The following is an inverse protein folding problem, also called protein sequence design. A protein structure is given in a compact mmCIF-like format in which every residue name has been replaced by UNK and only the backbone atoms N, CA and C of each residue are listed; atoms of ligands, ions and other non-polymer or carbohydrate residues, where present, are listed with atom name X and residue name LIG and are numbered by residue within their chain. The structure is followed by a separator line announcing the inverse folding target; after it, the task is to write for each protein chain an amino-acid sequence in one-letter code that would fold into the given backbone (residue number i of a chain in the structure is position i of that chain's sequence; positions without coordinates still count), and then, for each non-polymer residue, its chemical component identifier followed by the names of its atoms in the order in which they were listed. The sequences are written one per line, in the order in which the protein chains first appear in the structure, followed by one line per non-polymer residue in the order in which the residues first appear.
data_IF_350125570160
#
_entry.id   IF_350125570160
#
_cell.length_a   1.000
_cell.length_b   1.000
_cell.length_c   1.000
_cell.angle_alpha   90.00
_cell.angle_beta   90.00
_cell.angle_gamma   90.00
#
_symmetry.space_group_name_H-M   'P 1'
#
loop_
_entity.id
_entity.type
_entity.pdbx_description
1 polymer ?
#
# COMPACT_ATOMS: atom_id res chain seq x y z
N UNK A 1 16.47 -65.11 6.48
CA UNK A 1 15.64 -64.08 5.94
C UNK A 1 14.84 -63.46 6.81
N UNK A 2 14.43 -62.29 7.29
CA UNK A 2 14.18 -60.78 6.90
C UNK A 2 13.21 -60.32 7.00
N UNK A 3 12.87 -59.60 8.61
CA UNK A 3 11.63 -59.26 9.03
C UNK A 3 11.61 -58.36 9.62
N UNK A 4 12.57 -57.70 10.14
CA UNK A 4 13.05 -56.32 10.66
C UNK A 4 13.77 -54.97 9.98
N UNK A 5 13.27 -55.10 8.71
CA UNK A 5 13.55 -53.89 7.69
C UNK A 5 12.51 -52.92 7.64
N UNK A 6 11.22 -53.26 8.19
CA UNK A 6 10.18 -52.02 7.83
C UNK A 6 10.20 -51.02 8.46
N UNK A 7 11.01 -50.44 10.19
CA UNK A 7 10.70 -49.56 11.21
C UNK A 7 11.89 -48.50 10.79
N UNK A 8 13.21 -49.45 9.96
CA UNK A 8 14.31 -48.29 9.96
C UNK A 8 14.09 -47.52 8.37
N UNK A 9 13.36 -48.54 7.87
CA UNK A 9 13.06 -48.19 6.63
C UNK A 9 11.52 -46.56 6.73
N UNK A 10 10.86 -47.28 7.43
CA UNK A 10 9.69 -45.76 7.64
C UNK A 10 10.73 -44.83 8.04
N UNK A 11 11.82 -45.00 9.10
CA UNK A 11 12.31 -44.12 10.22
C UNK A 11 12.83 -42.78 9.05
N UNK A 12 13.84 -44.10 7.81
CA UNK A 12 14.58 -43.09 6.93
C UNK A 12 13.73 -42.43 5.84
N UNK A 13 12.47 -42.94 5.62
CA UNK A 13 12.01 -42.44 4.69
C UNK A 13 10.70 -41.46 5.42
N UNK A 14 10.62 -41.18 6.46
CA UNK A 14 10.07 -40.16 7.48
C UNK A 14 11.10 -38.99 7.35
N UNK A 15 12.03 -39.31 7.67
CA UNK A 15 13.01 -38.93 7.44
C UNK A 15 13.37 -37.73 6.27
N UNK A 16 13.27 -38.97 5.01
CA UNK A 16 13.38 -38.22 4.16
C UNK A 16 12.02 -37.15 3.21
N UNK A 17 11.29 -37.77 3.77
CA UNK A 17 10.11 -36.68 3.60
C UNK A 17 10.44 -35.82 4.35
N UNK A 18 10.86 -35.27 5.90
CA UNK A 18 10.57 -34.54 6.44
C UNK A 18 11.40 -33.48 5.80
N UNK A 19 12.87 -33.58 5.19
CA UNK A 19 13.88 -32.93 4.54
C UNK A 19 13.23 -33.00 3.23
N UNK A 20 12.04 -33.32 2.83
CA UNK A 20 11.71 -33.30 1.30
C UNK A 20 11.01 -31.67 1.58
N UNK A 21 10.24 -31.90 2.34
CA UNK A 21 9.15 -30.84 3.13
C UNK A 21 9.80 -29.45 3.08
N UNK A 22 10.65 -30.22 3.77
CA UNK A 22 11.54 -28.55 4.59
C UNK A 22 12.33 -27.78 3.04
N UNK A 23 12.85 -28.52 2.35
CA UNK A 23 13.38 -28.09 0.71
C UNK A 23 12.23 -27.14 -0.03
N UNK A 24 10.75 -28.44 0.26
CA UNK A 24 9.50 -27.48 -0.71
C UNK A 24 9.43 -26.17 0.11
N UNK A 25 9.50 -26.00 1.11
CA UNK A 25 9.08 -24.66 2.47
C UNK A 25 10.49 -23.60 1.60
N UNK A 26 11.41 -24.22 1.82
CA UNK A 26 12.52 -22.90 1.01
C UNK A 26 12.44 -22.54 -0.07
N UNK A 27 11.94 -23.42 -1.26
CA UNK A 27 11.55 -23.43 -2.48
C UNK A 27 10.58 -22.00 -2.60
N UNK A 28 9.17 -22.51 -1.96
CA UNK A 28 8.36 -21.43 -1.76
C UNK A 28 8.30 -20.30 -1.28
N UNK A 29 9.23 -20.32 -0.25
CA UNK A 29 10.30 -19.25 0.79
C UNK A 29 11.14 -17.94 -0.42
N UNK A 30 11.98 -19.04 -1.42
CA UNK A 30 12.79 -17.95 -2.33
C UNK A 30 11.93 -17.03 -3.18
N UNK A 31 10.51 -17.11 -2.56
CA UNK A 31 9.37 -16.05 -3.46
C UNK A 31 9.80 -14.90 -2.46
N UNK A 32 9.93 -14.86 -1.31
CA UNK A 32 9.20 -14.01 0.18
C UNK A 32 10.88 -13.44 0.83
N UNK A 33 12.15 -12.53 0.28
CA UNK A 33 12.36 -12.02 0.12
C UNK A 33 11.87 -10.52 -0.31
N UNK A 34 11.80 -9.86 0.47
CA UNK A 34 10.89 -8.28 -0.13
C UNK A 34 11.45 -7.73 -0.69
N UNK A 35 11.07 -7.49 -1.86
CA UNK A 35 11.55 -6.07 -2.31
C UNK A 35 10.22 -5.41 -2.02
N UNK A 36 9.85 -4.54 -1.05
CA UNK A 36 9.51 -3.32 -0.65
C UNK A 36 8.38 -2.39 -1.81
N UNK A 37 7.67 -3.31 -2.33
CA UNK A 37 6.97 -2.54 -3.37
C UNK A 37 5.87 -2.57 -3.33
N UNK A 38 5.22 -1.83 -2.40
CA UNK A 38 3.97 -1.31 -1.83
C UNK A 38 3.14 -1.11 -3.40
N UNK A 39 2.26 -2.03 -4.07
CA UNK A 39 1.34 -1.98 -5.04
C UNK A 39 0.18 -2.97 -5.09
N UNK A 40 -1.29 -1.79 -4.88
CA UNK A 40 -2.29 -1.75 -4.97
C UNK A 40 -2.38 -2.74 -6.32
N UNK A 41 -3.35 -3.80 -5.96
CA UNK A 41 -4.24 -4.51 -7.10
C UNK A 41 -5.98 -3.30 -6.74
N UNK A 42 -5.57 -2.54 -8.06
CA UNK A 42 -6.74 -2.25 -8.27
C UNK A 42 -7.47 -2.39 -9.53
N UNK A 43 -8.47 -2.75 -9.05
CA UNK A 43 -9.51 -3.98 -10.12
C UNK A 43 -9.39 -3.33 -11.58
N UNK A 44 -9.62 -3.94 -12.80
CA UNK A 44 -9.91 -3.74 -14.18
C UNK A 44 -8.44 -3.61 -15.05
N UNK A 45 -8.30 -4.87 -15.83
CA UNK A 45 -7.82 -5.09 -17.05
C UNK A 45 -8.22 -4.19 -18.04
N UNK A 46 -7.31 -3.57 -19.00
CA UNK A 46 -7.40 -3.10 -19.84
C UNK A 46 -6.22 -1.94 -20.55
N UNK A 47 -5.28 -2.67 -21.03
CA UNK A 47 -4.74 -1.97 -22.95
C UNK A 47 -3.44 -1.14 -22.96
N UNK A 48 -2.66 -1.75 -22.95
CA UNK A 48 -1.96 -1.57 -23.82
C UNK A 48 -0.66 -0.03 -23.59
N UNK A 49 0.47 -0.77 -23.57
CA UNK A 49 1.51 0.13 -22.99
C UNK A 49 2.01 1.58 -24.30
N UNK A 50 1.46 2.22 -24.88
CA UNK A 50 1.63 2.66 -25.84
C UNK A 50 0.81 3.98 -26.30
N UNK A 51 1.28 5.26 -24.60
CA UNK A 51 0.36 7.00 -24.65
C UNK A 51 1.30 7.06 -23.77
N UNK A 52 2.25 7.68 -24.25
CA UNK A 52 3.35 8.79 -23.49
C UNK A 52 2.38 10.35 -23.88
N UNK A 53 2.14 11.16 -22.77
CA UNK A 53 1.83 12.62 -23.01
C UNK A 53 0.10 12.73 -23.01
N UNK A 54 -0.57 11.94 -22.40
CA UNK A 54 -1.80 12.75 -21.45
C UNK A 54 -1.11 12.78 -20.12
N UNK A 55 -1.30 14.21 -19.52
CA UNK A 55 -1.06 14.60 -18.05
C UNK A 55 -2.31 13.57 -17.37
N UNK A 56 -2.10 12.51 -17.62
CA UNK A 56 -3.32 11.53 -16.91
C UNK A 56 -3.20 12.03 -15.26
N UNK A 57 -4.77 12.64 -15.52
CA UNK A 57 -4.71 13.54 -14.15
C UNK A 57 -5.37 12.16 -12.97
N UNK A 58 -4.19 11.96 -12.78
CA UNK A 58 -4.82 10.65 -11.68
C UNK A 58 -5.91 10.94 -10.79
N UNK A 59 -7.32 10.61 -11.34
CA UNK A 59 -8.22 11.05 -10.10
C UNK A 59 -8.03 11.02 -9.19
N UNK A 60 -7.84 11.76 -7.80
CA UNK A 60 -7.27 11.56 -6.53
C UNK A 60 -8.97 11.65 -5.98
N UNK A 61 -8.86 10.15 -5.71
CA UNK A 61 -10.21 10.10 -4.55
C UNK A 61 -10.28 11.09 -3.50
N UNK A 62 -10.50 12.03 -3.36
CA UNK A 62 -10.85 13.75 -2.45
C UNK A 62 -11.08 12.78 -1.23
N UNK A 63 -12.35 12.09 -1.34
CA UNK A 63 -13.32 11.72 0.00
C UNK A 63 -11.67 10.46 0.86
N UNK A 64 -11.10 9.61 0.08
CA UNK A 64 -10.45 8.44 0.69
C UNK A 64 -9.18 9.53 1.36
N UNK A 65 -8.45 10.08 0.59
CA UNK A 65 -7.36 10.61 1.29
C UNK A 65 -7.38 11.68 1.86
N UNK A 66 -8.21 12.33 1.95
CA UNK A 66 -8.85 13.39 2.97
C UNK A 66 -9.00 12.01 4.19
N UNK A 67 -9.71 10.81 4.35
CA UNK A 67 -10.23 10.49 5.35
C UNK A 67 -9.10 9.88 6.46
N UNK A 68 -8.02 9.75 5.49
CA UNK A 68 -6.76 9.04 5.90
C UNK A 68 -5.53 10.03 6.33
N UNK A 69 -5.73 11.36 6.16
CA UNK A 69 -5.15 12.20 6.17
C UNK A 69 -5.57 12.89 7.75
N UNK A 70 -7.03 13.16 7.83
CA UNK A 70 -8.00 13.26 9.04
C UNK A 70 -7.91 12.45 10.18
N UNK A 71 -7.35 11.36 9.80
CA UNK A 71 -8.05 9.66 10.58
C UNK A 71 -7.04 10.12 12.14
N UNK A 72 -6.28 11.04 12.46
CA UNK A 72 -5.67 11.76 13.50
C UNK A 72 -6.47 12.56 14.45
N UNK A 73 -7.07 13.63 13.46
CA UNK A 73 -7.39 14.48 13.87
C UNK A 73 -8.76 14.37 15.32
N UNK A 74 -8.95 15.33 15.73
CA UNK A 74 -9.45 15.32 17.20
C UNK A 74 -11.17 15.83 16.45
N UNK A 75 -10.88 16.73 15.51
CA UNK A 75 -12.06 17.14 15.07
C UNK A 75 -12.26 16.56 13.68
N UNK A 76 -12.14 15.51 13.28
CA UNK A 76 -12.45 14.31 12.18
C UNK A 76 -13.24 15.41 10.98
N UNK A 77 -14.66 15.10 11.20
CA UNK A 77 -15.85 16.11 10.31
C UNK A 77 -14.70 17.60 9.88
N UNK A 78 -14.55 17.91 10.71
CA UNK A 78 -14.22 19.67 10.57
C UNK A 78 -12.74 19.58 9.76
N UNK A 79 -11.96 18.32 9.45
CA UNK A 79 -10.83 18.54 9.15
C UNK A 79 -10.81 17.85 7.76
N UNK A 80 -12.14 17.00 7.65
CA UNK A 80 -12.13 16.53 6.17
C UNK A 80 -13.00 17.27 5.49
N UNK A 81 -13.64 18.12 5.56
CA UNK A 81 -14.57 19.02 5.28
C UNK A 81 -13.40 20.17 4.71
N UNK A 82 -12.40 20.68 5.79
CA UNK A 82 -11.52 21.67 5.09
C UNK A 82 -10.09 21.10 3.77
N UNK A 83 -10.15 19.94 3.93
CA UNK A 83 -9.72 19.12 3.25
C UNK A 83 -10.04 18.44 1.93
N UNK A 84 -11.01 18.16 2.21
CA UNK A 84 -12.02 18.21 0.62
C UNK A 84 -12.32 19.28 -0.32
N UNK A 85 -11.93 21.05 0.56
CA UNK A 85 -12.49 21.90 -0.23
C UNK A 85 -10.47 22.07 -0.92
N UNK A 86 -9.89 22.12 -0.22
CA UNK A 86 -8.77 21.74 -0.60
C UNK A 86 -8.47 20.98 -1.52
N UNK A 87 -8.38 19.81 -1.84
CA UNK A 87 -8.12 18.36 -2.63
C UNK A 87 -8.81 18.60 -4.44
N UNK A 88 -10.33 19.38 -4.10
CA UNK A 88 -10.79 19.59 -5.21
C UNK A 88 -10.10 20.85 -5.62
N UNK A 89 -9.82 21.46 -5.16
CA UNK A 89 -8.84 22.50 -5.58
C UNK A 89 -7.49 22.38 -6.33
N UNK A 90 -6.52 21.68 -5.44
CA UNK A 90 -5.57 21.36 -5.92
C UNK A 90 -5.48 20.00 -6.29
N UNK A 91 -6.34 18.98 -6.16
CA UNK A 91 -5.94 17.47 -6.74
C UNK A 91 -4.93 16.76 -6.15
N UNK A 92 -4.29 17.19 -4.98
CA UNK A 92 -3.47 16.52 -4.40
C UNK A 92 -3.41 16.78 -2.54
N UNK A 93 -2.96 15.31 -2.09
CA UNK A 93 -3.39 15.42 -0.66
C UNK A 93 -1.96 14.87 -0.08
N UNK A 94 -1.67 15.57 0.62
CA UNK A 94 0.01 15.74 1.33
C UNK A 94 0.08 13.92 2.38
N UNK A 95 1.04 13.29 2.38
CA UNK A 95 0.67 11.50 2.86
C UNK A 95 0.50 11.27 4.38
N UNK A 96 0.38 10.82 5.10
CA UNK A 96 0.26 10.87 6.41
C UNK A 96 -0.91 11.55 7.58
N UNK A 97 -0.71 12.02 8.51
CA UNK A 97 -2.01 12.92 9.31
C UNK A 97 -1.58 13.51 9.42
N UNK A 98 -0.13 14.67 9.32
CA UNK A 98 0.16 15.92 9.77
C UNK A 98 1.55 15.93 8.85
N UNK A 99 2.14 17.33 8.71
CA UNK A 99 3.04 17.37 8.41
C UNK A 99 2.93 17.30 6.52
N UNK A 100 4.41 17.05 5.67
CA UNK A 100 4.23 16.69 4.20
C UNK A 100 3.72 17.11 3.74
N UNK A 101 3.74 18.99 4.06
CA UNK A 101 3.08 20.01 2.84
C UNK A 101 3.77 20.04 1.48
N UNK A 102 4.85 19.97 1.88
CA UNK A 102 6.16 20.07 0.51
C UNK A 102 5.50 19.20 -0.69
N UNK A 103 5.08 17.83 -0.16
CA UNK A 103 4.59 17.03 -1.12
C UNK A 103 3.60 17.40 -1.98
N UNK A 104 2.68 18.67 -1.59
CA UNK A 104 1.55 19.36 -2.32
C UNK A 104 1.55 20.92 -2.24
N UNK A 105 2.66 21.49 -2.94
CA UNK A 105 2.72 22.80 -3.17
C UNK A 105 1.78 23.50 -2.91
N UNK A 106 0.60 23.44 -3.85
CA UNK A 106 -1.00 23.73 -4.00
C UNK A 106 -1.45 24.01 -2.52
N UNK A 107 -1.42 22.85 -1.99
CA UNK A 107 -2.11 22.48 -0.52
C UNK A 107 -1.86 23.25 0.79
N UNK A 108 -0.37 23.38 0.22
CA UNK A 108 0.58 23.85 1.31
C UNK A 108 0.14 25.64 1.28
N UNK A 109 0.12 26.60 0.11
CA UNK A 109 -0.24 27.64 0.08
C UNK A 109 -1.49 28.41 0.29
N UNK A 110 -2.28 27.56 0.16
CA UNK A 110 -3.97 27.90 0.43
C UNK A 110 -4.20 28.35 1.92
N UNK A 111 -4.57 29.79 2.06
CA UNK A 111 -4.98 30.65 3.07
C UNK A 111 -6.65 30.76 3.11
N UNK A 112 -6.96 31.07 4.25
CA UNK A 112 -8.34 31.53 4.11
C UNK A 112 -7.92 33.33 4.07
N UNK A 113 -9.74 33.76 4.60
CA UNK A 113 -9.29 35.46 4.43
C UNK A 113 -8.25 36.08 5.49
N UNK A 114 -8.13 35.33 6.33
CA UNK A 114 -7.62 36.16 7.65
C UNK A 114 -6.27 35.41 7.93
N UNK A 115 -5.60 35.04 6.09
CA UNK A 115 -4.10 34.89 6.69
C UNK A 115 -3.71 33.77 7.09
N UNK A 116 -4.40 32.73 7.61
CA UNK A 116 -4.17 30.97 8.32
C UNK A 116 -4.13 30.63 7.38
N UNK A 117 -3.58 29.50 7.44
CA UNK A 117 -3.65 27.97 6.98
C UNK A 117 -4.52 27.90 6.87
N UNK A 118 -5.53 27.10 5.51
CA UNK A 118 -7.21 26.53 5.11
C UNK A 118 -6.90 25.09 5.49
N UNK A 119 -5.38 24.55 4.66
CA UNK A 119 -5.81 22.90 4.51
C UNK A 119 -5.32 22.63 5.76
N UNK A 120 -5.88 21.04 6.37
CA UNK A 120 -4.91 20.66 7.90
C UNK A 120 -3.65 20.02 7.39
#
# INVERSE_FOLDING_TARGET
MGRWDGVRWWQQLFFLLLVAILLIQALLHASAFSNNANSLPNMNEGSDTVALTKKYHKKINCKYACSRRCRKASRKKVCERACKTCCKKCHCVPPGTYGHKSACPCYAKLKTHGNKLKCP
#
